data_IF_256534729617
#
_entry.id   IF_256534729617
#
_cell.length_a   1.000
_cell.length_b   1.000
_cell.length_c   1.000
_cell.angle_alpha   90.00
_cell.angle_beta   90.00
_cell.angle_gamma   90.00
#
_symmetry.space_group_name_H-M   'P 1'
#
loop_
_entity.id
_entity.type
_entity.pdbx_description
1 polymer ?
#
# COMPACT_ATOMS: atom_id res chain seq x y z
N UNK A 1 11.77 7.28 -1.29
CA UNK A 1 13.15 7.87 -0.99
C UNK A 1 13.27 7.36 0.55
N UNK A 2 12.82 8.67 1.35
CA UNK A 2 12.92 9.40 2.95
C UNK A 2 13.09 7.71 3.70
N UNK A 3 12.52 6.81 3.46
CA UNK A 3 12.21 5.42 4.40
C UNK A 3 13.26 4.51 4.59
N UNK A 4 13.84 4.53 2.71
CA UNK A 4 15.48 3.41 2.90
C UNK A 4 16.68 4.50 3.09
N UNK A 5 16.51 5.84 2.86
CA UNK A 5 17.74 6.65 3.25
C UNK A 5 17.90 6.71 5.17
N UNK A 6 16.99 5.73 5.61
CA UNK A 6 16.78 6.27 7.07
C UNK A 6 16.57 7.28 7.59
N UNK A 7 15.96 8.39 7.14
CA UNK A 7 16.28 9.86 7.70
C UNK A 7 14.48 10.08 8.73
N UNK A 8 14.34 8.46 9.23
CA UNK A 8 12.88 8.60 10.12
C UNK A 8 12.96 9.44 11.42
N UNK A 9 13.87 9.41 12.09
CA UNK A 9 13.87 10.09 13.33
C UNK A 9 14.49 12.25 12.57
N UNK A 10 14.58 12.46 11.72
CA UNK A 10 14.58 13.47 11.48
C UNK A 10 13.19 14.00 11.09
N UNK A 11 12.56 13.10 10.23
CA UNK A 11 11.22 13.78 9.40
C UNK A 11 10.37 13.49 10.86
N UNK A 12 10.42 12.41 11.23
CA UNK A 12 9.84 12.58 13.17
C UNK A 12 9.92 13.96 13.91
N UNK A 13 10.65 14.62 13.78
CA UNK A 13 10.98 15.60 14.41
C UNK A 13 10.80 16.90 14.13
N UNK A 14 10.85 16.55 12.14
CA UNK A 14 10.48 17.69 11.48
C UNK A 14 8.42 17.80 11.83
N UNK A 15 8.36 17.16 11.57
CA UNK A 15 6.56 16.72 11.66
C UNK A 15 5.90 16.96 13.10
N UNK A 16 6.82 16.75 14.02
CA UNK A 16 6.43 17.21 15.58
C UNK A 16 6.47 18.71 15.89
N UNK A 17 7.98 18.80 15.08
CA UNK A 17 8.08 20.82 15.30
C UNK A 17 7.21 21.01 15.06
N UNK A 18 6.92 21.05 13.70
CA UNK A 18 5.76 21.80 12.64
C UNK A 18 3.97 21.48 12.85
N UNK A 19 3.98 20.49 13.37
CA UNK A 19 2.40 20.25 13.76
C UNK A 19 1.50 19.99 12.22
N UNK A 20 2.18 20.02 10.71
CA UNK A 20 1.99 20.18 9.31
C UNK A 20 1.47 18.65 9.31
N UNK A 21 0.45 18.57 8.45
CA UNK A 21 -0.10 17.38 8.29
C UNK A 21 0.63 16.30 7.23
N UNK A 22 0.96 15.16 7.42
CA UNK A 22 1.60 14.63 6.14
C UNK A 22 0.74 13.10 5.72
N UNK A 23 1.30 13.07 4.34
CA UNK A 23 1.02 11.65 3.66
C UNK A 23 2.44 10.87 3.52
N UNK A 24 1.93 9.49 3.66
CA UNK A 24 3.10 8.33 2.91
C UNK A 24 2.75 7.90 1.75
N UNK A 25 3.93 8.09 0.82
CA UNK A 25 3.47 6.98 -0.28
C UNK A 25 3.67 5.60 0.15
N UNK A 26 3.17 4.40 -0.86
CA UNK A 26 3.20 3.43 -0.31
C UNK A 26 4.61 2.79 0.67
N UNK A 27 5.81 3.42 -0.07
CA UNK A 27 6.88 2.71 0.41
C UNK A 27 7.49 3.52 1.76
N UNK A 28 6.65 4.35 2.43
CA UNK A 28 7.23 5.20 3.43
C UNK A 28 6.03 4.82 4.39
N UNK A 29 4.79 4.17 4.14
CA UNK A 29 4.33 3.90 5.21
C UNK A 29 5.05 3.34 6.25
N UNK A 30 4.52 4.01 7.70
CA UNK A 30 5.14 3.22 8.43
C UNK A 30 6.65 3.36 9.15
N UNK A 31 6.84 4.77 8.58
CA UNK A 31 8.46 5.66 8.50
C UNK A 31 7.79 6.82 10.39
N UNK A 32 6.92 6.81 10.00
CA UNK A 32 6.01 7.54 11.02
C UNK A 32 4.83 6.46 11.18
N UNK A 33 4.14 6.07 12.35
CA UNK A 33 3.18 5.27 12.23
C UNK A 33 1.72 6.04 12.00
N UNK A 34 1.40 4.90 10.99
CA UNK A 34 -0.01 5.89 10.61
C UNK A 34 -1.20 5.77 11.28
N UNK A 35 -0.94 6.06 12.53
CA UNK A 35 -2.09 6.02 13.68
C UNK A 35 -1.28 7.26 13.98
N UNK A 36 0.10 8.11 13.82
CA UNK A 36 0.15 9.52 14.27
C UNK A 36 -0.59 10.54 13.84
N UNK A 37 -0.87 11.55 15.04
CA UNK A 37 -2.02 12.24 15.41
C UNK A 37 -1.82 13.00 13.98
N UNK A 38 -0.75 13.67 13.02
CA UNK A 38 -0.25 13.94 12.08
C UNK A 38 -0.94 13.87 10.98
N UNK A 39 -0.80 11.98 10.65
CA UNK A 39 -1.46 11.41 9.51
C UNK A 39 -2.46 11.45 9.49
N UNK A 40 -2.62 12.33 7.82
CA UNK A 40 -3.80 12.76 7.02
C UNK A 40 -4.25 11.52 5.50
N UNK A 41 -3.34 10.22 5.61
CA UNK A 41 -3.90 9.02 4.65
C UNK A 41 -5.72 8.99 4.42
N UNK A 42 -6.43 9.13 5.52
CA UNK A 42 -8.02 9.37 4.98
C UNK A 42 -8.36 10.11 4.57
N UNK A 43 -7.72 11.64 4.66
CA UNK A 43 -8.34 12.67 4.26
C UNK A 43 -7.03 13.44 2.88
N UNK A 44 -6.70 12.43 2.24
CA UNK A 44 -5.76 12.41 0.64
C UNK A 44 -6.14 13.34 0.26
N UNK A 45 -7.64 13.24 -0.30
CA UNK A 45 -8.03 13.88 -1.56
C UNK A 45 -8.70 15.26 -0.93
N UNK A 46 -8.55 15.41 0.04
CA UNK A 46 -8.81 16.77 0.63
C UNK A 46 -7.04 17.48 0.77
N UNK A 47 -6.12 16.88 1.57
CA UNK A 47 -4.69 17.58 1.69
C UNK A 47 -4.11 18.05 0.43
N UNK A 48 -4.41 17.49 -0.92
CA UNK A 48 -3.90 17.30 -2.18
C UNK A 48 -4.95 18.45 -2.82
N UNK A 49 -6.12 18.22 -2.96
CA UNK A 49 -6.94 19.61 -3.73
C UNK A 49 -6.79 20.88 -2.77
N UNK A 50 -6.45 21.14 -1.30
CA UNK A 50 -7.12 22.37 -0.71
C UNK A 50 -5.43 22.80 0.02
N UNK A 51 -4.07 22.10 -0.35
CA UNK A 51 -2.96 22.72 0.50
C UNK A 51 -2.26 23.80 -0.71
N UNK A 52 -1.84 24.61 -0.04
CA UNK A 52 -1.30 25.79 -0.81
C UNK A 52 0.06 25.25 -0.75
N UNK A 53 1.00 25.00 0.16
CA UNK A 53 2.20 24.54 0.01
C UNK A 53 1.79 22.83 0.17
N UNK A 54 3.07 22.42 -0.39
CA UNK A 54 3.69 21.14 -0.45
C UNK A 54 4.55 20.89 -0.37
N UNK A 55 5.53 20.16 0.60
CA UNK A 55 6.43 19.61 0.53
C UNK A 55 7.21 18.01 0.54
N UNK A 56 7.71 17.90 -0.31
CA UNK A 56 7.86 16.62 -1.15
C UNK A 56 9.10 16.31 -0.51
N UNK A 57 8.89 14.89 -0.22
CA UNK A 57 10.26 14.58 0.68
C UNK A 57 10.48 13.25 0.87
N UNK A 58 12.08 13.08 -0.66
CA UNK A 58 12.28 11.90 -0.85
C UNK A 58 11.33 11.27 -1.75
N UNK A 59 10.33 11.86 -2.93
CA UNK A 59 9.08 11.68 -3.40
C UNK A 59 9.36 12.05 -5.01
N UNK A 60 8.93 11.28 -5.58
CA UNK A 60 9.01 12.06 -7.03
C UNK A 60 6.83 12.21 -7.13
N UNK A 61 6.77 13.48 -8.00
CA UNK A 61 5.54 13.57 -8.63
C UNK A 61 5.35 12.72 -9.66
N UNK A 62 4.96 11.78 -9.66
CA UNK A 62 4.75 10.73 -10.50
C UNK A 62 3.24 10.34 -10.69
N UNK A 63 2.81 9.15 -11.59
CA UNK A 63 1.67 8.56 -11.59
C UNK A 63 0.54 8.71 -10.55
N UNK A 64 1.18 8.13 -9.61
CA UNK A 64 0.63 8.06 -8.09
C UNK A 64 -0.03 9.43 -7.40
N UNK A 65 0.76 11.04 -7.89
CA UNK A 65 0.27 11.72 -7.27
C UNK A 65 -0.21 12.49 -8.13
N UNK A 66 -0.59 12.12 -9.88
CA UNK A 66 -1.28 12.26 -10.83
C UNK A 66 -0.36 13.74 -11.55
N UNK A 67 0.95 13.56 -11.32
CA UNK A 67 2.21 14.36 -11.69
C UNK A 67 1.81 15.45 -11.20
N UNK A 68 1.51 15.92 -9.75
CA UNK A 68 1.28 17.03 -9.33
C UNK A 68 0.30 17.99 -9.94
N UNK A 69 -0.81 17.53 -10.70
CA UNK A 69 -1.30 18.40 -11.98
C UNK A 69 -2.50 17.87 -12.14
N UNK A 70 -3.83 18.57 -12.71
CA UNK A 70 -5.01 17.94 -12.97
C UNK A 70 -5.84 18.10 -11.53
N UNK A 71 -7.22 17.34 -11.84
CA UNK A 71 -8.47 17.08 -11.01
C UNK A 71 -8.30 17.02 -9.28
N UNK A 72 -6.92 15.81 -9.44
CA UNK A 72 -6.68 15.54 -7.86
C UNK A 72 -6.16 16.63 -7.35
N UNK A 73 -5.47 17.56 -7.98
CA UNK A 73 -4.72 18.59 -6.77
C UNK A 73 -6.15 20.13 -6.92
N UNK A 74 -6.74 20.07 -7.47
CA UNK A 74 -7.26 21.30 -7.98
C UNK A 74 -6.99 22.22 -8.54
N UNK A 75 -7.62 23.48 -8.20
CA UNK A 75 -7.42 24.65 -8.79
C UNK A 75 -6.93 25.93 -8.15
N UNK A 76 -5.96 25.48 -7.01
CA UNK A 76 -5.41 26.15 -6.20
C UNK A 76 -3.82 26.42 -6.45
N UNK A 77 -3.71 27.83 -6.54
CA UNK A 77 -2.17 28.25 -6.58
C UNK A 77 -1.34 27.38 -5.33
N UNK A 78 -0.77 26.85 -5.43
CA UNK A 78 0.29 25.93 -4.72
C UNK A 78 1.94 26.39 -4.85
N UNK A 79 2.60 26.36 -4.45
CA UNK A 79 4.20 26.37 -4.19
C UNK A 79 4.47 25.12 -4.11
N UNK A 80 5.66 24.24 -4.24
CA UNK A 80 6.68 22.90 -4.10
C UNK A 80 7.81 23.56 -3.71
N UNK A 81 7.98 22.35 -2.54
CA UNK A 81 8.97 22.14 -1.51
C UNK A 81 9.48 21.27 -2.12
N UNK A 82 10.99 20.71 -2.98
CA UNK A 82 10.92 19.16 -2.98
C UNK A 82 12.43 19.24 -2.51
N UNK A 83 12.81 18.44 -1.27
CA UNK A 83 13.79 17.30 -1.21
C UNK A 83 13.82 16.34 -1.78
N UNK A 84 14.83 16.21 -3.13
CA UNK A 84 15.48 15.07 -3.62
C UNK A 84 16.86 15.00 -3.71
N UNK A 85 17.19 13.79 -3.60
CA UNK A 85 19.07 13.08 -4.06
C UNK A 85 19.21 13.61 -5.96
N UNK A 86 18.32 13.06 -6.47
CA UNK A 86 18.67 13.49 -7.96
C UNK A 86 17.73 14.54 -8.36
N UNK A 87 18.65 15.19 -8.78
CA UNK A 87 18.50 16.78 -9.90
C UNK A 87 17.71 16.86 -10.60
N UNK A 88 17.91 15.49 -11.16
CA UNK A 88 16.52 15.37 -12.73
C UNK A 88 15.31 15.34 -12.16
N UNK A 89 14.90 14.95 -11.53
CA UNK A 89 13.48 14.88 -10.88
C UNK A 89 12.74 16.40 -10.23
N UNK A 90 13.85 17.24 -10.22
CA UNK A 90 13.08 18.82 -9.65
C UNK A 90 13.16 19.29 -10.85
N UNK A 91 11.72 20.48 -11.12
CA UNK A 91 10.98 20.80 -12.07
C UNK A 91 10.21 19.32 -12.99
N UNK A 92 10.84 18.51 -13.04
CA UNK A 92 10.70 17.48 -13.97
C UNK A 92 8.93 17.47 -14.23
N UNK A 93 7.78 17.87 -13.50
CA UNK A 93 6.23 18.11 -13.94
C UNK A 93 5.74 18.97 -13.55
N UNK A 94 6.28 19.84 -12.44
CA UNK A 94 6.05 20.97 -12.03
C UNK A 94 7.06 22.13 -11.78
N UNK A 95 6.52 23.45 -11.75
CA UNK A 95 7.76 24.05 -10.89
C UNK A 95 8.01 24.35 -9.68
N UNK A 96 8.90 24.00 -9.55
CA UNK A 96 9.55 23.79 -7.78
C UNK A 96 9.81 24.92 -7.11
N UNK A 97 9.01 25.66 -6.12
CA UNK A 97 9.39 27.03 -5.70
C UNK A 97 10.49 26.98 -4.94
N UNK A 98 10.79 25.84 -4.63
CA UNK A 98 12.23 25.82 -3.44
C UNK A 98 12.71 24.12 -3.84
N UNK A 99 13.71 24.60 -4.73
CA UNK A 99 14.42 22.84 -4.43
C UNK A 99 15.28 22.84 -3.37
N UNK A 100 15.41 21.70 -2.67
CA UNK A 100 16.65 21.12 -1.82
C UNK A 100 17.08 19.96 -2.14
N UNK A 101 18.47 20.15 -3.24
CA UNK A 101 18.96 18.56 -3.18
C UNK A 101 20.10 18.48 -2.66
N UNK A 102 20.04 17.33 -2.41
CA UNK A 102 20.79 16.42 -1.21
C UNK A 102 20.29 15.34 -0.47
N UNK A 103 21.09 14.57 0.61
CA UNK A 103 20.27 13.50 1.53
C UNK A 103 19.33 13.93 2.01
N UNK A 104 18.31 13.29 1.95
CA UNK A 104 17.08 13.48 2.67
C UNK A 104 16.84 13.86 4.00
N UNK A 105 17.72 12.73 4.97
CA UNK A 105 18.41 13.10 6.22
C UNK A 105 19.16 14.33 6.51
N UNK A 106 20.19 14.73 5.62
CA UNK A 106 21.16 16.01 5.73
C UNK A 106 20.14 17.33 5.78
N UNK A 107 19.42 16.74 4.27
CA UNK A 107 18.12 18.43 4.23
C UNK A 107 17.61 18.39 5.23
N UNK A 108 17.15 17.79 6.06
CA UNK A 108 15.99 17.87 6.84
C UNK A 108 16.64 18.82 8.46
N UNK A 109 17.95 17.64 8.53
CA UNK A 109 18.51 18.49 9.53
C UNK A 109 18.81 20.17 9.48
N UNK A 110 19.22 20.17 8.54
CA UNK A 110 19.65 21.33 7.99
C UNK A 110 18.64 22.05 7.76
N UNK A 111 17.51 22.20 7.85
CA UNK A 111 16.26 22.61 7.65
C UNK A 111 15.53 22.77 8.74
N UNK A 112 15.62 21.54 10.17
CA UNK A 112 14.95 21.63 11.53
C UNK A 112 16.67 23.17 11.92
N UNK A 113 17.59 23.00 11.60
CA UNK A 113 18.84 23.94 12.36
C UNK A 113 18.19 25.43 11.71
N UNK A 114 17.72 25.49 10.76
CA UNK A 114 17.39 27.15 10.06
C UNK A 114 16.10 27.46 10.22
N UNK A 115 15.38 26.20 10.94
CA UNK A 115 13.60 26.83 11.39
C UNK A 115 13.85 27.57 12.74
N UNK A 116 15.09 27.21 13.77
CA UNK A 116 15.02 27.97 15.03
C UNK A 116 14.05 27.21 15.60
N UNK A 117 13.98 27.85 16.99
CA UNK A 117 12.75 27.13 18.06
C UNK A 117 11.29 28.15 17.76
N UNK A 118 11.12 28.82 17.12
CA UNK A 118 9.98 29.43 16.35
C UNK A 118 9.55 29.29 15.52
N UNK A 119 8.42 28.05 15.88
CA UNK A 119 7.97 27.42 14.39
C UNK A 119 6.65 28.08 14.69
N UNK A 120 5.95 28.96 13.61
CA UNK A 120 4.35 29.15 13.44
C UNK A 120 3.39 28.04 13.51
N UNK A 121 2.45 27.89 14.30
CA UNK A 121 1.50 26.56 14.27
C UNK A 121 0.78 26.52 12.54
N UNK A 122 0.58 25.90 12.35
CA UNK A 122 -0.35 25.60 11.36
C UNK A 122 -1.94 25.97 11.54
N UNK A 123 -2.32 26.70 10.60
CA UNK A 123 -3.50 27.17 10.65
C UNK A 123 -4.73 26.74 11.34
N UNK A 124 -4.74 26.45 12.22
CA UNK A 124 -6.21 25.64 12.95
C UNK A 124 -7.14 25.28 12.15
N UNK A 125 -7.81 25.84 11.61
CA UNK A 125 -8.96 25.56 10.82
C UNK A 125 -8.85 24.69 9.63
N UNK A 126 -7.24 24.56 8.94
CA UNK A 126 -7.13 23.83 7.73
C UNK A 126 -6.82 22.48 9.00
N UNK A 127 -6.24 21.88 10.33
CA UNK A 127 -5.64 21.31 10.79
C UNK A 127 -7.16 20.59 11.72
N UNK A 128 -7.97 21.17 12.26
CA UNK A 128 -9.62 20.65 12.43
C UNK A 128 -10.10 20.46 11.00
N UNK A 129 -10.17 20.66 9.76
CA UNK A 129 -10.75 20.42 8.66
C UNK A 129 -10.23 19.24 8.03
N UNK A 130 -8.73 19.00 8.42
CA UNK A 130 -8.23 17.68 7.60
C UNK A 130 -8.53 16.60 8.37
N UNK A 131 -8.35 16.57 10.30
CA UNK A 131 -8.87 15.71 11.06
C UNK A 131 -10.24 15.13 11.19
N UNK A 132 -11.29 16.12 11.33
CA UNK A 132 -12.89 15.75 10.46
C UNK A 132 -13.02 14.89 9.71
N UNK A 133 -11.77 15.45 8.69
CA UNK A 133 -12.19 14.01 7.32
C UNK A 133 -11.62 13.02 7.38
N UNK A 134 -10.42 12.97 8.47
CA UNK A 134 -9.98 11.64 8.65
C UNK A 134 -10.96 11.02 9.47
N UNK A 135 -11.19 11.70 10.55
CA UNK A 135 -12.52 10.84 11.17
C UNK A 135 -13.14 10.15 10.32
N UNK A 136 -14.52 10.83 9.80
CA UNK A 136 -15.26 10.99 8.88
C UNK A 136 -15.11 9.83 8.01
N UNK A 137 -13.89 9.62 7.22
CA UNK A 137 -14.01 8.66 6.30
C UNK A 137 -12.86 7.26 6.88
N UNK A 138 -12.96 7.48 8.52
CA UNK A 138 -12.32 6.33 8.90
C UNK A 138 -13.74 5.48 9.41
N UNK A 139 -14.66 6.32 10.08
CA UNK A 139 -15.66 6.05 10.09
C UNK A 139 -16.70 4.99 9.45
N UNK A 140 -16.61 5.96 7.98
CA UNK A 140 -17.12 5.55 6.86
C UNK A 140 -16.82 3.95 6.29
N UNK A 141 -15.34 3.89 6.66
CA UNK A 141 -15.13 2.58 6.40
C UNK A 141 -15.10 1.39 7.07
N UNK A 142 -15.08 1.70 8.56
CA UNK A 142 -15.04 0.47 9.76
C UNK A 142 -16.07 -0.51 9.64
N UNK A 143 -17.44 -0.34 9.31
CA UNK A 143 -18.36 -0.99 8.72
C UNK A 143 -17.87 -2.21 7.74
N UNK A 144 -17.32 -1.72 6.68
CA UNK A 144 -16.88 -2.49 5.32
C UNK A 144 -16.05 -3.21 5.62
N UNK A 145 -14.90 -2.78 7.00
CA UNK A 145 -13.55 -3.81 6.89
C UNK A 145 -13.91 -4.22 7.99
N UNK A 146 -15.50 -4.28 8.81
CA UNK A 146 -15.62 -5.06 9.52
C UNK A 146 -16.96 -5.92 9.09
N UNK A 147 -17.27 -6.00 7.73
CA UNK A 147 -18.34 -7.31 7.13
C UNK A 147 -17.99 -8.54 6.81
N UNK A 148 -18.59 -9.66 7.53
CA UNK A 148 -18.36 -10.95 7.15
C UNK A 148 -19.01 -11.90 6.19
N UNK A 149 -19.49 -11.14 5.27
CA UNK A 149 -19.58 -11.25 3.58
C UNK A 149 -19.58 -12.64 3.28
N UNK A 150 -19.98 -13.88 3.01
CA UNK A 150 -19.41 -14.90 2.10
C UNK A 150 -20.34 -15.30 0.85
N UNK A 151 -19.22 -15.30 -0.17
CA UNK A 151 -18.05 -15.18 -0.04
C UNK A 151 -17.30 -13.84 0.07
N UNK A 152 -16.51 -13.74 0.60
CA UNK A 152 -15.41 -12.83 1.19
C UNK A 152 -15.23 -11.54 0.20
N UNK A 153 -15.41 -10.33 0.51
CA UNK A 153 -15.01 -9.25 -0.61
C UNK A 153 -13.43 -8.16 0.37
N UNK A 154 -13.19 -7.43 -1.03
CA UNK A 154 -11.58 -7.79 -0.11
C UNK A 154 -11.66 -6.46 0.79
N UNK A 155 -12.73 -5.53 1.39
CA UNK A 155 -12.83 -4.81 2.54
C UNK A 155 -12.86 -5.70 3.47
N UNK A 156 -13.39 -6.46 3.71
CA UNK A 156 -13.90 -7.61 4.91
C UNK A 156 -12.71 -8.77 5.50
N UNK A 157 -12.08 -8.95 4.12
CA UNK A 157 -10.59 -9.95 4.11
C UNK A 157 -9.65 -8.81 4.08
N UNK A 158 -9.17 -7.85 3.79
CA UNK A 158 -8.23 -6.79 4.15
C UNK A 158 -8.19 -6.05 5.97
N UNK A 159 -9.77 -6.03 6.45
CA UNK A 159 -10.11 -5.76 7.58
C UNK A 159 -9.12 -6.68 8.10
N UNK A 160 -9.69 -7.95 8.32
CA UNK A 160 -8.82 -9.36 9.01
C UNK A 160 -7.07 -9.15 9.23
N UNK A 161 -6.66 -8.91 7.80
CA UNK A 161 -5.17 -8.67 7.54
C UNK A 161 -4.85 -7.43 8.20
N UNK A 162 -5.10 -6.07 8.12
CA UNK A 162 -5.16 -5.13 9.38
C UNK A 162 -5.18 -5.46 10.41
N UNK A 163 -5.52 -5.94 11.14
CA UNK A 163 -5.83 -6.77 12.31
C UNK A 163 -4.03 -7.40 13.11
N UNK A 164 -4.28 -8.20 11.92
CA UNK A 164 -2.75 -9.21 12.13
C UNK A 164 -2.02 -7.90 12.30
N UNK A 165 -1.64 -7.60 11.59
CA UNK A 165 -0.64 -6.44 10.76
C UNK A 165 -0.74 -5.32 11.95
N UNK A 166 -1.43 -5.00 12.92
CA UNK A 166 -1.06 -4.14 13.91
C UNK A 166 -0.61 -5.14 15.19
N UNK A 167 -1.30 -6.37 15.46
CA UNK A 167 -0.62 -7.12 16.42
C UNK A 167 0.62 -7.48 16.19
N UNK A 168 1.38 -7.47 15.21
CA UNK A 168 2.54 -7.90 14.85
C UNK A 168 3.30 -6.66 13.84
N UNK A 169 3.41 -5.48 14.38
CA UNK A 169 3.94 -4.69 14.08
C UNK A 169 5.63 -4.59 13.25
N UNK A 170 6.21 -5.56 14.37
CA UNK A 170 7.59 -6.34 13.14
C UNK A 170 7.69 -7.05 12.16
N UNK A 171 6.31 -8.00 11.85
CA UNK A 171 6.11 -8.51 10.45
C UNK A 171 6.38 -7.87 9.38
N UNK A 172 7.05 -8.32 8.10
CA UNK A 172 7.70 -7.54 6.87
C UNK A 172 6.21 -8.12 6.17
N UNK A 173 4.98 -6.78 5.96
CA UNK A 173 3.91 -7.06 4.56
C UNK A 173 4.47 -6.45 3.28
N UNK A 174 4.18 -7.74 2.66
CA UNK A 174 4.66 -7.67 0.92
C UNK A 174 2.93 -7.74 0.29
N UNK A 175 3.52 -7.12 -0.52
CA UNK A 175 2.02 -6.72 -1.23
C UNK A 175 1.89 -6.53 -2.88
N UNK A 176 1.54 -7.17 -3.49
CA UNK A 176 1.25 -7.23 -5.19
C UNK A 176 0.04 -7.71 -5.50
N UNK A 177 -0.18 -7.49 -6.84
CA UNK A 177 -1.31 -7.73 -7.29
C UNK A 177 -1.88 -6.14 -8.24
N UNK A 178 -3.09 -6.37 -8.28
CA UNK A 178 -4.19 -5.10 -9.10
C UNK A 178 -4.76 -4.35 -7.93
N UNK A 179 -6.44 -4.93 -7.83
CA UNK A 179 -7.09 -5.29 -6.55
C UNK A 179 -6.36 -4.93 -5.07
N UNK A 180 -5.63 -6.29 -5.63
CA UNK A 180 -4.99 -6.84 -3.67
C UNK A 180 -4.35 -5.90 -3.14
N UNK A 181 -3.32 -5.09 -4.38
CA UNK A 181 -2.24 -4.19 -4.20
C UNK A 181 -2.86 -2.90 -3.45
N UNK A 182 -4.48 -2.31 -4.57
CA UNK A 182 -4.42 -0.78 -4.34
C UNK A 182 -5.05 -0.62 -3.13
N UNK A 183 -6.39 -1.66 -2.94
CA UNK A 183 -6.86 -1.89 -1.36
C UNK A 183 -6.63 -1.90 0.04
N UNK A 184 -5.00 -2.48 -0.44
CA UNK A 184 -4.51 -2.75 0.77
C UNK A 184 -3.44 -1.71 0.72
N UNK A 185 -2.59 -1.06 -0.09
CA UNK A 185 -2.34 0.19 0.30
C UNK A 185 -3.16 0.91 1.18
N UNK A 186 -4.46 1.28 0.82
CA UNK A 186 -5.40 2.22 1.40
C UNK A 186 -5.96 1.89 2.92
N UNK A 187 -6.14 0.36 3.45
CA UNK A 187 -6.44 0.24 4.22
C UNK A 187 -5.61 -0.55 5.01
N UNK A 188 -4.47 -0.95 4.91
CA UNK A 188 -3.34 -1.61 6.16
C UNK A 188 -2.62 -0.74 6.52
N UNK A 189 -2.80 -0.27 7.88
CA UNK A 189 -1.99 0.75 8.23
C UNK A 189 -0.69 -0.21 8.62
N UNK A 190 0.57 0.47 8.73
CA UNK A 190 2.16 0.68 8.90
C UNK A 190 2.36 1.12 10.29
N UNK A 191 3.44 0.68 11.01
CA UNK A 191 3.51 1.26 12.72
C UNK A 191 5.35 1.19 12.65
N UNK A 192 5.62 0.42 11.64
CA UNK A 192 7.16 1.00 11.94
C UNK A 192 8.01 1.20 10.48
N UNK A 193 8.68 1.50 10.16
CA UNK A 193 9.62 1.81 8.93
C UNK A 193 9.85 0.20 8.35
N UNK A 194 10.13 0.63 7.25
CA UNK A 194 10.69 -0.29 6.17
C UNK A 194 10.07 -1.91 6.33
N UNK A 195 8.67 -1.87 6.85
CA UNK A 195 8.00 -3.39 7.34
C UNK A 195 6.92 -2.98 6.01
N UNK A 196 7.28 -2.17 4.90
CA UNK A 196 6.31 -2.93 3.85
C UNK A 196 7.03 -2.71 2.23
N UNK A 197 6.97 -3.61 1.61
CA UNK A 197 7.47 -4.05 0.26
C UNK A 197 6.25 -4.42 -0.86
N UNK A 198 6.42 -3.15 -1.94
CA UNK A 198 5.43 -3.41 -3.01
C UNK A 198 6.27 -3.09 -4.33
N UNK A 199 5.58 -3.29 -5.21
CA UNK A 199 5.58 -3.12 -6.58
C UNK A 199 6.38 -1.59 -6.68
N UNK A 200 5.97 -0.73 -5.82
CA UNK A 200 6.16 1.11 -6.48
C UNK A 200 5.12 1.43 -7.42
N UNK A 201 5.90 2.26 -8.17
CA UNK A 201 5.14 2.91 -9.32
C UNK A 201 5.63 2.03 -10.90
N UNK A 202 6.24 0.71 -10.45
CA UNK A 202 6.52 0.10 -11.81
C UNK A 202 4.83 -0.70 -12.13
N UNK A 203 4.05 -0.93 -11.03
CA UNK A 203 3.26 -2.02 -10.88
C UNK A 203 2.99 -3.08 -11.63
N UNK A 204 4.51 -3.83 -11.65
CA UNK A 204 4.22 -5.23 -12.32
C UNK A 204 4.14 -6.12 -11.51
N UNK A 205 3.30 -7.18 -12.17
CA UNK A 205 3.36 -8.62 -11.27
C UNK A 205 4.41 -9.75 -11.38
N UNK A 206 4.45 -10.16 -10.44
CA UNK A 206 5.41 -11.60 -9.82
C UNK A 206 6.87 -11.11 -9.31
N UNK A 207 6.81 -10.36 -8.70
CA UNK A 207 8.42 -10.03 -7.89
C UNK A 207 7.98 -10.40 -6.22
N UNK A 208 6.38 -9.98 -5.97
CA UNK A 208 6.17 -9.94 -4.66
C UNK A 208 6.24 -11.14 -3.44
N UNK A 209 6.76 -12.71 -4.30
CA UNK A 209 7.01 -13.29 -3.95
C UNK A 209 8.42 -13.67 -4.04
N UNK A 210 9.44 -13.12 -4.60
CA UNK A 210 10.77 -12.58 -4.23
C UNK A 210 11.47 -11.95 -3.32
N UNK A 211 10.12 -10.34 -3.12
CA UNK A 211 10.38 -10.08 -2.23
C UNK A 211 10.26 -10.39 -0.42
N UNK A 212 9.45 -11.58 -0.69
CA UNK A 212 9.08 -12.67 0.75
C UNK A 212 10.15 -13.00 1.13
N UNK A 213 10.84 -14.00 -0.28
CA UNK A 213 11.86 -14.71 0.36
C UNK A 213 13.16 -13.86 0.76
N UNK A 214 13.05 -12.56 -0.03
CA UNK A 214 14.46 -11.89 0.53
C UNK A 214 14.33 -11.04 1.76
N UNK A 215 12.96 -10.60 2.03
CA UNK A 215 12.54 -9.84 3.26
C UNK A 215 12.86 -11.43 4.68
N UNK A 216 12.57 -12.17 4.17
CA UNK A 216 12.72 -13.48 5.63
C UNK A 216 14.20 -13.61 5.49
N UNK A 217 15.03 -14.17 4.29
CA UNK A 217 16.21 -14.05 4.54
C UNK A 217 17.22 -12.89 5.18
N UNK A 218 17.48 -11.71 4.67
CA UNK A 218 17.78 -10.66 5.30
C UNK A 218 17.51 -10.23 6.34
N UNK A 219 16.01 -10.51 7.09
CA UNK A 219 15.63 -9.87 8.24
C UNK A 219 15.70 -10.97 9.17
N UNK A 220 15.17 -12.29 9.08
CA UNK A 220 14.79 -13.79 9.58
C UNK A 220 13.00 -12.61 10.02
N UNK A 221 12.59 -11.95 9.70
CA UNK A 221 11.64 -11.18 10.60
C UNK A 221 10.26 -12.82 10.42
N UNK A 222 9.12 -12.63 10.47
CA UNK A 222 8.36 -13.22 9.48
C UNK A 222 7.67 -12.71 8.69
N UNK A 223 6.76 -12.96 7.50
CA UNK A 223 6.80 -12.31 6.20
C UNK A 223 5.32 -12.62 6.20
N UNK A 224 4.22 -11.53 5.69
CA UNK A 224 2.93 -11.49 5.24
C UNK A 224 2.82 -11.29 3.72
N UNK A 225 2.98 -11.91 3.16
CA UNK A 225 2.63 -11.92 1.56
C UNK A 225 1.49 -12.12 1.47
N UNK A 226 1.13 -11.01 0.63
CA UNK A 226 -0.77 -10.80 0.49
C UNK A 226 -0.61 -10.14 -1.45
N UNK A 227 -1.12 -12.13 -1.88
CA UNK A 227 -0.94 -11.79 -3.29
C UNK A 227 -2.61 -11.95 -3.96
N UNK A 228 -2.80 -11.21 -4.93
CA UNK A 228 -4.01 -11.57 -6.05
C UNK A 228 -3.70 -12.91 -6.53
N UNK A 229 -4.81 -13.68 -6.79
CA UNK A 229 -4.37 -14.84 -7.89
C UNK A 229 -3.66 -14.29 -8.98
N UNK A 230 -4.14 -13.92 -9.73
CA UNK A 230 -2.98 -13.43 -11.44
C UNK A 230 -1.56 -13.08 -10.80
N UNK A 231 -1.27 -12.44 -9.50
CA UNK A 231 0.18 -11.78 -9.38
C UNK A 231 1.09 -13.05 -8.80
N UNK A 232 0.07 -13.86 -7.87
CA UNK A 232 0.82 -15.17 -8.05
C UNK A 232 1.15 -16.57 -8.89
N UNK A 233 0.19 -16.44 -9.88
CA UNK A 233 0.28 -16.91 -10.65
C UNK A 233 1.82 -16.80 -11.61
N UNK A 234 2.40 -15.48 -11.58
CA UNK A 234 3.35 -15.18 -12.25
C UNK A 234 4.66 -16.00 -11.74
N UNK A 235 4.52 -16.09 -10.31
CA UNK A 235 6.12 -16.37 -9.12
C UNK A 235 5.33 -17.64 -8.06
N UNK A 236 4.09 -18.00 -8.40
CA UNK A 236 3.94 -19.10 -7.52
C UNK A 236 4.66 -20.22 -7.43
N UNK A 237 5.62 -20.91 -8.28
CA UNK A 237 6.61 -21.91 -8.16
C UNK A 237 7.76 -21.09 -6.90
N UNK A 238 7.76 -20.33 -6.68
CA UNK A 238 8.25 -19.89 -5.46
C UNK A 238 8.41 -20.37 -4.17
N UNK A 239 6.90 -20.86 -3.65
CA UNK A 239 6.52 -21.68 -3.06
C UNK A 239 7.13 -22.97 -2.55
N UNK A 240 8.25 -23.51 -3.74
CA UNK A 240 9.24 -24.74 -3.75
C UNK A 240 10.62 -23.88 -2.74
N UNK A 241 10.66 -22.96 -2.97
CA UNK A 241 12.20 -22.00 -2.44
C UNK A 241 11.88 -21.77 -0.93
N UNK A 242 10.46 -21.45 -0.78
CA UNK A 242 9.95 -20.83 0.56
C UNK A 242 10.19 -22.09 1.27
N UNK A 243 9.61 -23.22 1.06
CA UNK A 243 9.42 -24.38 1.70
C UNK A 243 10.89 -25.08 1.50
N UNK A 244 11.45 -25.01 0.83
CA UNK A 244 12.97 -25.66 0.91
C UNK A 244 14.01 -25.13 2.16
N UNK A 245 13.78 -24.03 1.96
CA UNK A 245 14.41 -23.17 3.15
C UNK A 245 13.97 -22.67 4.44
N UNK A 246 12.64 -23.11 4.41
CA UNK A 246 11.95 -23.51 5.60
C UNK A 246 11.43 -21.94 6.27
N UNK A 247 11.45 -20.98 4.86
CA UNK A 247 11.33 -19.52 5.48
C UNK A 247 9.66 -19.39 6.23
N UNK A 248 10.31 -18.37 6.90
CA UNK A 248 8.82 -17.93 8.21
C UNK A 248 8.26 -17.09 7.55
N UNK A 249 7.82 -17.19 5.94
CA UNK A 249 6.38 -16.88 5.28
C UNK A 249 5.06 -17.31 5.03
N UNK A 250 3.92 -16.65 5.53
CA UNK A 250 2.84 -16.92 5.10
C UNK A 250 2.48 -16.02 3.76
N UNK A 251 1.56 -16.99 2.87
CA UNK A 251 1.54 -16.15 1.91
C UNK A 251 -0.34 -16.44 1.66
N UNK A 252 -0.64 -15.36 1.75
CA UNK A 252 -2.37 -14.99 1.54
C UNK A 252 -2.51 -14.55 0.03
N UNK A 253 -3.27 -15.91 -1.02
CA UNK A 253 -3.71 -15.57 -2.32
C UNK A 253 -5.24 -14.88 -2.39
N UNK A 254 -5.66 -13.91 -2.44
CA UNK A 254 -6.77 -13.12 -2.71
C UNK A 254 -7.19 -14.04 -4.70
N UNK A 255 -7.77 -15.09 -3.75
CA UNK A 255 -8.64 -15.62 -4.92
C UNK A 255 -10.09 -15.26 -5.29
N UNK A 256 -10.12 -14.64 -6.32
CA UNK A 256 -11.80 -13.56 -6.44
C UNK A 256 -11.27 -14.75 -8.11
N UNK A 257 -10.97 -15.52 -8.90
CA UNK A 257 -11.01 -16.56 -10.20
C UNK A 257 -10.35 -15.33 -11.56
N UNK A 258 -9.88 -14.29 -11.48
CA UNK A 258 -9.33 -13.38 -11.60
C UNK A 258 -8.74 -12.34 -11.79
N UNK A 259 -8.42 -11.52 -12.80
CA UNK A 259 -7.64 -10.19 -13.13
C UNK A 259 -8.47 -9.12 -13.18
N UNK A 260 -8.93 -8.66 -11.82
CA UNK A 260 -9.98 -7.85 -11.63
C UNK A 260 -11.25 -8.34 -11.27
N UNK A 261 -12.17 -9.07 -11.88
CA UNK A 261 -12.87 -9.92 -11.73
C UNK A 261 -13.27 -10.81 -12.54
N UNK A 262 -13.21 -12.59 -11.95
CA UNK A 262 -13.56 -13.62 -12.08
C UNK A 262 -14.47 -13.61 -12.69
N UNK A 263 -15.71 -12.69 -13.19
CA UNK A 263 -17.02 -13.18 -13.86
C UNK A 263 -16.95 -12.76 -15.18
N UNK A 264 -15.68 -11.90 -16.03
CA UNK A 264 -15.97 -11.81 -17.67
C UNK A 264 -15.82 -12.96 -18.11
N UNK A 265 -16.98 -14.03 -17.79
CA UNK A 265 -16.91 -15.34 -18.20
C UNK A 265 -17.72 -15.25 -19.43
N UNK A 266 -17.52 -16.03 -21.11
CA UNK A 266 -18.73 -15.92 -21.70
C UNK A 266 -19.73 -16.85 -20.89
N UNK A 267 -21.15 -16.56 -21.19
CA UNK A 267 -22.15 -17.07 -20.48
C UNK A 267 -22.81 -18.85 -20.71
N UNK A 268 -21.80 -19.21 -21.97
CA UNK A 268 -21.92 -20.33 -22.41
C UNK A 268 -20.66 -21.34 -21.47
N UNK A 269 -19.87 -20.63 -20.98
CA UNK A 269 -18.43 -21.42 -20.31
C UNK A 269 -17.75 -22.05 -21.23
N UNK A 270 -17.97 -22.02 -22.76
CA UNK A 270 -17.15 -22.74 -23.56
C UNK A 270 -15.87 -21.55 -23.98
N UNK A 271 -15.74 -20.71 -23.90
CA UNK A 271 -14.51 -19.73 -24.60
C UNK A 271 -13.96 -18.57 -22.80
N UNK A 272 -13.87 -19.21 -22.16
CA UNK A 272 -13.68 -18.04 -20.48
C UNK A 272 -12.80 -17.05 -21.30
N UNK A 273 -13.20 -15.97 -21.11
CA UNK A 273 -12.12 -14.70 -21.19
C UNK A 273 -10.99 -14.68 -20.63
N UNK A 274 -9.60 -14.46 -21.00
CA UNK A 274 -8.14 -14.47 -20.99
C UNK A 274 -7.97 -13.97 -19.31
N UNK A 275 -8.92 -13.44 -18.76
CA UNK A 275 -8.51 -12.99 -17.55
C UNK A 275 -9.62 -13.40 -16.74
N UNK A 276 -9.80 -14.53 -16.68
CA UNK A 276 -10.76 -15.04 -15.81
C UNK A 276 -9.79 -16.99 -15.97
N UNK A 277 -10.25 -17.07 -15.17
CA UNK A 277 -8.84 -18.51 -14.21
C UNK A 277 -9.71 -19.68 -13.72
N UNK A 278 -9.32 -20.34 -13.87
CA UNK A 278 -10.04 -22.20 -13.26
C UNK A 278 -10.96 -21.58 -11.71
N UNK A 279 -12.18 -21.79 -12.28
CA UNK A 279 -13.30 -22.05 -11.06
C UNK A 279 -12.70 -22.92 -9.83
N UNK A 280 -12.41 -22.15 -8.56
CA UNK A 280 -12.13 -22.98 -7.20
C UNK A 280 -10.79 -23.59 -7.45
N UNK A 281 -9.59 -23.31 -7.95
CA UNK A 281 -8.54 -23.32 -7.78
C UNK A 281 -8.14 -23.13 -6.69
N UNK A 282 -7.29 -24.69 -5.70
CA UNK A 282 -6.97 -24.95 -4.54
C UNK A 282 -4.94 -24.42 -4.71
N UNK A 283 -5.03 -23.27 -5.23
CA UNK A 283 -3.51 -22.89 -4.77
C UNK A 283 -2.72 -23.36 -3.31
N UNK A 284 -3.53 -22.99 -2.12
CA UNK A 284 -3.38 -24.21 -0.85
C UNK A 284 -2.42 -25.54 -1.10
N UNK A 285 -2.90 -26.07 -2.42
CA UNK A 285 -2.59 -27.49 -2.48
C UNK A 285 -0.80 -27.52 -3.01
N UNK A 286 -0.38 -26.13 -3.73
CA UNK A 286 0.79 -25.98 -3.93
C UNK A 286 1.64 -25.96 -2.84
N UNK A 287 1.58 -25.48 -1.95
CA UNK A 287 2.30 -25.51 -0.65
C UNK A 287 2.63 -26.27 0.13
N UNK A 288 0.84 -27.43 -0.26
CA UNK A 288 1.14 -28.73 0.79
C UNK A 288 2.51 -29.63 -0.34
N UNK A 289 1.89 -29.64 -1.85
CA UNK A 289 2.98 -30.62 -2.48
C UNK A 289 3.97 -30.32 -2.16
N UNK A 290 4.86 -29.26 -1.58
CA UNK A 290 6.48 -28.86 -1.27
C UNK A 290 6.44 -29.37 0.62
N UNK A 291 5.26 -29.61 1.18
CA UNK A 291 5.81 -30.16 2.58
C UNK A 291 5.85 -29.07 3.50
N UNK A 292 5.05 -28.07 3.11
CA UNK A 292 4.59 -26.47 3.55
C UNK A 292 2.99 -26.63 4.24
N UNK A 293 2.33 -25.81 4.89
CA UNK A 293 1.01 -26.19 5.20
C UNK A 293 -0.06 -25.17 4.55
N UNK A 294 -0.83 -25.36 4.26
CA UNK A 294 -1.88 -25.01 2.88
C UNK A 294 -2.93 -25.10 3.77
N UNK A 295 -3.41 -23.89 3.75
CA UNK A 295 -5.15 -23.37 4.10
C UNK A 295 -5.99 -23.11 3.23
N UNK A 296 -7.79 -23.58 3.23
CA UNK A 296 -8.49 -22.95 2.29
C UNK A 296 -9.65 -22.50 3.13
N UNK A 297 -9.80 -21.08 2.97
CA UNK A 297 -10.85 -20.37 4.04
C UNK A 297 -11.70 -19.70 2.81
N UNK A 298 -13.14 -19.74 3.59
CA UNK A 298 -14.28 -18.47 2.29
C UNK A 298 -14.48 -17.54 3.16
N UNK A 299 -14.64 -17.60 4.62
CA UNK A 299 -15.00 -16.14 5.37
C UNK A 299 -13.85 -15.84 6.17
N UNK A 300 -14.09 -14.56 6.40
CA UNK A 300 -13.24 -13.95 7.46
C UNK A 300 -12.72 -14.06 9.02
N UNK A 301 -13.43 -14.96 9.32
CA UNK A 301 -12.85 -15.90 10.47
C UNK A 301 -12.07 -17.24 10.41
N UNK A 302 -12.51 -17.63 9.63
CA UNK A 302 -11.15 -18.47 9.49
C UNK A 302 -9.94 -17.85 8.69
N UNK A 303 -10.01 -16.77 7.85
CA UNK A 303 -8.94 -16.32 7.33
C UNK A 303 -8.06 -15.84 8.16
N UNK A 304 -8.88 -15.18 9.35
CA UNK A 304 -7.77 -15.12 11.00
C UNK A 304 -7.61 -15.73 11.06
N UNK A 305 -7.94 -17.22 11.88
CA UNK A 305 -7.79 -17.70 12.59
C UNK A 305 -6.37 -18.90 11.72
N UNK A 306 -6.50 -18.84 10.08
CA UNK A 306 -5.23 -19.40 9.37
C UNK A 306 -4.07 -18.34 9.81
N UNK A 307 -4.52 -17.38 9.28
CA UNK A 307 -3.54 -16.53 9.14
C UNK A 307 -2.61 -16.36 10.36
N UNK A 308 -3.32 -16.25 11.65
CA UNK A 308 -2.40 -16.10 13.10
C UNK A 308 -2.02 -17.50 12.73
N UNK A 309 -2.74 -18.49 12.74
CA UNK A 309 -1.84 -19.95 12.81
C UNK A 309 -0.41 -19.36 12.16
N UNK A 310 -0.36 -19.50 10.82
CA UNK A 310 0.57 -19.65 10.19
C UNK A 310 1.42 -18.72 10.56
N UNK A 311 1.12 -17.72 10.48
CA UNK A 311 2.23 -16.36 10.93
C UNK A 311 2.70 -17.07 12.72
N UNK A 312 1.97 -17.56 13.86
CA UNK A 312 2.57 -17.84 14.59
C UNK A 312 3.41 -18.93 15.03
N UNK A 313 3.32 -19.85 13.68
CA UNK A 313 4.40 -21.40 13.60
C UNK A 313 5.63 -20.37 13.30
N UNK A 314 6.13 -19.73 12.16
CA UNK A 314 7.04 -19.40 11.75
C UNK A 314 7.66 -19.86 10.86
N UNK A 315 6.57 -21.08 9.77
CA UNK A 315 6.99 -21.88 9.07
C UNK A 315 6.18 -21.74 7.61
N UNK A 316 6.42 -22.23 6.49
CA UNK A 316 5.88 -21.86 5.25
C UNK A 316 4.57 -22.24 5.40
N UNK A 317 3.48 -21.28 4.98
CA UNK A 317 2.09 -21.43 4.88
C UNK A 317 1.49 -20.74 3.73
N UNK A 318 0.88 -21.22 3.18
CA UNK A 318 -0.31 -20.63 2.28
C UNK A 318 -1.79 -20.38 2.46
N UNK A 319 -2.59 -19.49 2.43
CA UNK A 319 -3.67 -19.47 2.77
C UNK A 319 -4.53 -19.12 1.50
N UNK A 320 -5.01 -19.56 1.08
CA UNK A 320 -5.90 -19.83 -0.39
C UNK A 320 -7.54 -19.09 0.03
N UNK A 321 -7.60 -17.91 0.06
CA UNK A 321 -8.80 -16.74 1.03
C UNK A 321 -9.76 -16.35 -0.86
N UNK A 322 -10.57 -17.39 -0.56
CA UNK A 322 -11.85 -17.09 -1.35
C UNK A 322 -12.36 -15.63 -1.23
N UNK A 323 -12.06 -14.88 -2.51
CA UNK A 323 -13.03 -13.20 -2.83
C UNK A 323 -14.21 -13.97 -3.37
N UNK A 324 -15.22 -13.01 -3.21
CA UNK A 324 -16.25 -12.75 -4.51
C UNK A 324 -15.88 -12.13 -5.71
N UNK A 325 -16.03 -13.29 -6.78
CA UNK A 325 -15.22 -12.93 -8.19
C UNK A 325 -16.29 -11.23 -8.59
N UNK A 326 -17.06 -11.21 -8.33
CA UNK A 326 -17.32 -9.58 -8.43
C UNK A 326 -17.16 -8.26 -8.11
N UNK A 327 -16.52 -9.01 -6.63
CA UNK A 327 -16.22 -7.66 -5.60
C UNK A 327 -14.42 -7.04 -6.13
N UNK A 328 -14.23 -7.28 -7.22
CA UNK A 328 -13.32 -6.72 -8.22
C UNK A 328 -13.37 -5.57 -8.92
N UNK A 329 -12.83 -4.49 -9.51
CA UNK A 329 -12.88 -3.65 -9.81
C UNK A 329 -11.59 -2.68 -10.68
N UNK A 330 -11.55 -2.53 -12.10
CA UNK A 330 -10.60 -1.85 -12.90
C UNK A 330 -10.43 -0.38 -12.01
N UNK A 331 -8.80 -0.89 -12.17
CA UNK A 331 -8.72 0.34 -11.07
C UNK A 331 -8.72 1.87 -12.11
N UNK A 332 -9.38 2.83 -11.15
CA UNK A 332 -10.00 4.43 -11.69
C UNK A 332 -8.47 5.33 -12.30
N UNK A 333 -7.67 4.72 -11.44
CA UNK A 333 -6.05 5.59 -11.28
C UNK A 333 -5.48 5.31 -13.30
N UNK A 334 -5.76 4.75 -14.31
CA UNK A 334 -5.61 4.51 -15.24
C UNK A 334 -5.67 6.08 -15.69
N UNK A 335 -6.56 6.61 -15.21
CA UNK A 335 -6.65 8.14 -15.89
C UNK A 335 -5.64 9.21 -15.29
N UNK A 336 -4.82 8.97 -14.70
CA UNK A 336 -3.64 9.66 -13.76
C UNK A 336 -2.55 9.17 -14.65
N UNK A 337 -2.41 7.96 -15.03
CA UNK A 337 -1.05 7.49 -15.96
C UNK A 337 -0.79 8.68 -17.10
N UNK A 338 -1.98 9.70 -17.51
CA UNK A 338 -1.52 10.60 -18.51
C UNK A 338 -2.82 11.83 -18.03
N UNK A 339 -2.56 12.85 -17.09
CA UNK A 339 -3.78 13.82 -16.87
C UNK A 339 -3.94 14.25 -17.99
N UNK A 340 -3.10 15.09 -19.24
CA UNK A 340 -3.47 15.48 -20.45
C UNK A 340 -4.48 15.17 -21.27
N UNK A 341 -4.49 13.60 -20.87
CA UNK A 341 -5.60 12.90 -22.06
C UNK A 341 -7.35 13.40 -21.34
N UNK A 342 -7.14 13.46 -20.47
CA UNK A 342 -8.55 13.62 -19.71
C UNK A 342 -9.39 14.88 -19.92
N UNK A 343 -8.61 15.76 -20.58
CA UNK A 343 -9.26 16.99 -21.31
C UNK A 343 -10.15 16.99 -22.32
N UNK A 344 -10.66 15.88 -23.07
CA UNK A 344 -11.42 16.60 -24.19
C UNK A 344 -12.23 15.16 -24.70
N UNK A 345 -13.35 15.54 -23.29
CA UNK A 345 -14.61 14.90 -23.70
C UNK A 345 -15.14 16.28 -23.82
N UNK A 346 -15.57 16.56 -24.75
CA UNK A 346 -16.51 17.73 -24.38
C UNK A 346 -18.28 16.73 -24.72
#
# INVERSE_FOLDING_TARGET
>A
GAAYVQADDDIRALVEKTGIPYLAMSMAKGLLPDNHPQYAGAARSLVLKESDVVMLIGTRLNWLLSHGKGKAWGEARRKFIHLEIEPKEIDSNVEIAAPVVGDIGSCVRALLDAMGDKWPAPPKDWIDSVREKVETNVARMAPKLQNNNIPMDFHGALGVLKAVVKERPDAILVNEGANTLDFARSIIDMYKPRKRLDVGTWGIMGIGMGQAIAAAVETGHPVLCVEGDSAFGFSGMEVETICRYNLPICVVVFNNGGIYRGTDTDPTGKDPATTVFVKDARYDKMMEAFGGKGYHVTSPDELRQAVNEAMDSGKPALVNAVIDPAAGTESGRIGNLNPQSVVAKK
#
